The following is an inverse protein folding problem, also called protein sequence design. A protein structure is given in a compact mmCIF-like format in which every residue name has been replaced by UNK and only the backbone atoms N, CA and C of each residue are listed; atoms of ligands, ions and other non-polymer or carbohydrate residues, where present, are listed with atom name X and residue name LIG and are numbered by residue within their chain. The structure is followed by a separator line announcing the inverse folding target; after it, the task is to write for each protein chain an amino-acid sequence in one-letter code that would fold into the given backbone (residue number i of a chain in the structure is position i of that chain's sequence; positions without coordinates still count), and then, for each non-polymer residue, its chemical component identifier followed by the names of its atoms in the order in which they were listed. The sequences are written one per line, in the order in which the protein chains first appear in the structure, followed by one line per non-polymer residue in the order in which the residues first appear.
data_IF_196318145455
#
_entry.id   IF_196318145455
#
_cell.length_a   1.000
_cell.length_b   1.000
_cell.length_c   1.000
_cell.angle_alpha   90.00
_cell.angle_beta   90.00
_cell.angle_gamma   90.00
#
_symmetry.space_group_name_H-M   'P 1'
#
loop_
_entity.id
_entity.type
_entity.pdbx_description
1 polymer ?
#
# COMPACT_ATOMS: atom_id res chain seq x y z
N UNK A 1 -31.39 4.00 12.96
CA UNK A 1 -30.71 4.29 12.02
C UNK A 1 -31.86 3.99 11.18
N UNK A 2 -32.20 4.98 10.38
CA UNK A 2 -32.90 5.27 8.90
C UNK A 2 -32.07 5.26 7.84
N UNK A 3 -31.90 4.28 7.21
CA UNK A 3 -31.24 4.33 5.77
C UNK A 3 -31.76 5.26 4.94
N UNK A 4 -31.00 6.14 4.26
CA UNK A 4 -31.66 6.93 2.93
C UNK A 4 -32.02 5.97 1.98
N UNK A 5 -32.91 6.77 1.30
CA UNK A 5 -33.79 5.91 0.37
C UNK A 5 -32.81 5.49 -0.98
N UNK A 6 -31.23 6.25 -1.66
CA UNK A 6 -30.52 6.44 -2.58
C UNK A 6 -29.45 4.81 -1.92
N UNK A 7 -29.47 4.57 -0.42
CA UNK A 7 -29.02 3.09 0.05
C UNK A 7 -28.92 2.00 -0.92
N UNK A 8 -27.76 1.49 -1.14
CA UNK A 8 -28.71 -0.11 -1.69
C UNK A 8 -29.12 -1.28 -0.67
N UNK A 9 -30.17 -1.31 -1.53
CA UNK A 9 -31.30 -2.31 -0.62
C UNK A 9 -31.02 -3.66 -0.30
N UNK A 10 -29.57 -4.20 -1.03
CA UNK A 10 -29.17 -5.26 -1.12
C UNK A 10 -27.71 -5.58 -0.08
N UNK A 11 -27.31 -4.82 0.17
CA UNK A 11 -26.59 -4.73 1.13
C UNK A 11 -26.65 -4.35 2.58
N UNK A 12 -25.96 -5.38 3.17
CA UNK A 12 -25.66 -5.89 4.29
C UNK A 12 -25.36 -4.72 5.23
N UNK A 13 -25.93 -4.18 6.25
CA UNK A 13 -25.45 -3.08 7.03
C UNK A 13 -24.31 -3.97 8.04
N UNK A 14 -22.87 -3.50 7.67
CA UNK A 14 -22.02 -4.11 8.43
C UNK A 14 -21.05 -2.89 8.92
N UNK A 15 -20.85 -2.64 9.93
CA UNK A 15 -19.73 -1.75 10.39
C UNK A 15 -18.20 -1.54 9.91
N UNK A 16 -17.71 -2.94 9.43
CA UNK A 16 -16.58 -2.62 8.31
C UNK A 16 -16.50 -2.99 7.13
N UNK A 17 -17.42 -3.54 6.58
CA UNK A 17 -17.15 -3.60 5.29
C UNK A 17 -18.36 -2.58 4.46
N UNK A 18 -19.12 -1.70 5.03
CA UNK A 18 -19.98 -1.03 4.16
C UNK A 18 -19.24 -0.22 3.13
N UNK A 19 -19.45 -0.64 2.04
CA UNK A 19 -18.79 -0.02 0.85
C UNK A 19 -17.37 0.24 0.64
N UNK A 20 -16.58 -1.30 1.37
CA UNK A 20 -15.48 -1.50 1.30
C UNK A 20 -15.51 -2.60 -0.21
N UNK A 21 -14.90 -2.16 -1.64
CA UNK A 21 -15.14 -3.00 -2.54
C UNK A 21 -13.44 -3.04 -3.38
N UNK A 22 -12.51 -2.41 -2.75
CA UNK A 22 -11.48 -2.54 -3.32
C UNK A 22 -10.61 -3.19 -3.08
N UNK A 23 -10.61 -4.76 -2.70
CA UNK A 23 -10.06 -5.88 -2.04
C UNK A 23 -10.42 -6.30 -2.96
N UNK A 24 -11.28 -6.62 -3.90
CA UNK A 24 -11.26 -7.39 -5.32
C UNK A 24 -10.14 -6.99 -6.60
N UNK A 25 -9.59 -5.46 -6.20
CA UNK A 25 -8.57 -5.08 -6.84
C UNK A 25 -7.23 -5.57 -6.76
N UNK A 26 -6.87 -5.76 -4.98
CA UNK A 26 -6.02 -6.58 -4.98
C UNK A 26 -6.02 -7.84 -5.90
N UNK A 27 -6.84 -8.66 -5.60
CA UNK A 27 -7.08 -10.05 -6.57
C UNK A 27 -6.58 -9.60 -7.96
N UNK A 28 -7.19 -8.43 -8.32
CA UNK A 28 -6.66 -8.69 -10.45
C UNK A 28 -5.37 -8.40 -9.87
N UNK A 29 -4.42 -7.60 -9.07
CA UNK A 29 -3.02 -7.56 -9.38
C UNK A 29 -2.33 -8.68 -8.95
N UNK A 30 -2.97 -9.46 -7.76
CA UNK A 30 -2.20 -10.37 -7.70
C UNK A 30 -1.93 -11.09 -9.51
N UNK A 31 -3.33 -11.32 -9.70
CA UNK A 31 -3.20 -11.75 -11.44
C UNK A 31 -2.03 -11.57 -12.24
N UNK A 32 -2.20 -10.17 -12.34
CA UNK A 32 -1.17 -9.47 -13.46
C UNK A 32 0.27 -9.40 -12.67
N UNK A 33 0.29 -9.22 -11.15
CA UNK A 33 1.42 -9.90 -10.54
C UNK A 33 2.56 -11.47 -11.27
N UNK A 34 1.37 -12.37 -11.43
CA UNK A 34 1.94 -13.66 -11.83
C UNK A 34 2.60 -13.39 -13.62
N UNK A 35 2.14 -12.67 -14.32
CA UNK A 35 2.31 -12.55 -15.40
C UNK A 35 3.44 -11.46 -15.32
N UNK A 36 3.73 -10.70 -14.65
CA UNK A 36 4.92 -9.98 -14.54
C UNK A 36 6.11 -10.45 -13.94
N UNK A 37 6.13 -11.55 -12.97
CA UNK A 37 6.92 -12.23 -12.52
C UNK A 37 7.58 -13.87 -12.89
N UNK A 38 6.39 -14.18 -13.47
CA UNK A 38 6.42 -15.57 -13.94
C UNK A 38 6.31 -15.28 -15.15
N UNK A 39 5.85 -15.08 -16.12
CA UNK A 39 5.70 -14.79 -17.27
C UNK A 39 4.16 -15.91 -17.77
N UNK A 40 3.66 -16.08 -16.30
CA UNK A 40 2.29 -16.91 -17.05
C UNK A 40 1.21 -16.04 -17.78
N UNK A 41 0.30 -17.19 -18.49
CA UNK A 41 -0.60 -16.96 -19.27
C UNK A 41 -1.72 -16.63 -18.01
N UNK A 42 -2.49 -15.43 -18.20
CA UNK A 42 -3.58 -15.23 -17.31
C UNK A 42 -5.08 -14.80 -18.18
N UNK A 43 -4.99 -15.12 -19.04
CA UNK A 43 -6.04 -14.49 -19.98
C UNK A 43 -7.18 -15.60 -19.88
N UNK A 44 -6.84 -16.73 -19.03
CA UNK A 44 -8.31 -17.36 -18.53
C UNK A 44 -9.07 -16.43 -17.18
N UNK A 45 -8.49 -15.32 -16.72
CA UNK A 45 -8.34 -14.44 -15.90
C UNK A 45 -8.73 -13.04 -16.09
N UNK A 46 -8.35 -12.93 -17.21
CA UNK A 46 -8.97 -11.13 -17.73
C UNK A 46 -10.34 -10.98 -17.59
N UNK A 47 -11.19 -11.56 -17.81
CA UNK A 47 -13.04 -11.39 -17.73
C UNK A 47 -12.90 -11.11 -15.68
N UNK A 48 -12.18 -11.72 -14.86
CA UNK A 48 -12.31 -11.24 -13.87
C UNK A 48 -12.00 -9.48 -13.19
N UNK A 49 -10.96 -9.43 -14.30
CA UNK A 49 -10.24 -7.64 -14.09
C UNK A 49 -11.19 -7.14 -14.82
N UNK A 50 -11.66 -7.74 -16.27
CA UNK A 50 -12.43 -6.41 -16.83
C UNK A 50 -13.85 -6.25 -16.07
N UNK A 51 -14.39 -7.07 -14.96
CA UNK A 51 -15.97 -7.28 -14.58
C UNK A 51 -15.89 -6.40 -13.23
N UNK A 52 -14.26 -6.77 -12.53
CA UNK A 52 -14.72 -5.56 -11.30
C UNK A 52 -14.19 -4.62 -12.16
N UNK A 53 -13.49 -3.88 -12.99
CA UNK A 53 -12.93 -2.16 -13.34
C UNK A 53 -14.45 -2.11 -13.94
N UNK A 54 -15.31 -2.60 -14.69
CA UNK A 54 -16.54 -2.27 -14.62
C UNK A 54 -17.32 -1.94 -13.49
N UNK A 55 -17.26 -2.93 -12.43
CA UNK A 55 -18.21 -2.76 -11.53
C UNK A 55 -18.42 -1.53 -11.11
N UNK A 56 -16.54 -0.94 -10.91
CA UNK A 56 -16.61 0.06 -10.08
C UNK A 56 -17.08 1.77 -11.05
N UNK A 57 -16.89 1.62 -12.18
CA UNK A 57 -17.03 2.70 -13.24
C UNK A 57 -18.90 2.37 -13.33
N UNK A 58 -19.54 1.51 -13.09
CA UNK A 58 -20.93 1.32 -13.31
C UNK A 58 -21.55 1.79 -11.72
N UNK A 59 -21.06 1.22 -10.81
CA UNK A 59 -21.38 1.23 -9.08
C UNK A 59 -21.52 2.77 -9.46
N UNK A 60 -20.59 3.48 -9.34
CA UNK A 60 -20.43 5.18 -9.03
C UNK A 60 -21.14 5.99 -9.51
N UNK A 61 -21.17 5.32 -10.57
CA UNK A 61 -22.26 6.52 -11.74
C UNK A 61 -23.97 6.39 -11.18
N UNK A 62 -24.26 5.00 -11.03
CA UNK A 62 -25.35 4.71 -10.60
C UNK A 62 -25.78 4.75 -9.17
N UNK A 63 -24.93 4.94 -8.35
CA UNK A 63 -25.07 5.66 -6.88
C UNK A 63 -25.38 7.27 -7.10
N UNK A 64 -24.64 7.51 -7.66
CA UNK A 64 -24.95 9.40 -8.45
C UNK A 64 -25.83 9.58 -8.70
N UNK A 65 -26.54 8.53 -10.30
CA UNK A 65 -27.98 9.05 -10.76
C UNK A 65 -29.12 8.96 -9.01
N UNK A 66 -28.85 7.63 -8.65
CA UNK A 66 -29.99 7.08 -7.43
C UNK A 66 -29.70 8.60 -6.56
N UNK A 67 -29.03 9.63 -6.32
CA UNK A 67 -29.35 10.22 -5.63
C UNK A 67 -29.20 11.74 -6.33
N UNK A 68 -29.70 12.18 -7.68
CA UNK A 68 -30.01 13.35 -8.48
C UNK A 68 -28.66 14.23 -8.49
N UNK A 69 -27.16 13.59 -8.41
CA UNK A 69 -25.90 13.78 -9.07
C UNK A 69 -24.95 13.34 -9.57
N UNK A 70 -24.16 14.40 -9.99
CA UNK A 70 -23.26 14.15 -10.99
C UNK A 70 -22.38 13.01 -10.59
N UNK A 71 -22.33 12.12 -11.53
CA UNK A 71 -21.18 10.79 -11.50
C UNK A 71 -19.50 11.70 -11.33
N UNK A 72 -19.47 12.54 -12.16
CA UNK A 72 -18.02 13.50 -12.63
C UNK A 72 -17.97 14.44 -11.60
N UNK A 73 -17.13 14.77 -11.48
CA UNK A 73 -16.55 16.50 -10.86
C UNK A 73 -16.46 17.42 -12.32
N UNK A 74 -15.96 18.30 -11.44
CA UNK A 74 -15.86 19.52 -12.57
C UNK A 74 -14.64 19.08 -13.60
N UNK A 75 -13.58 18.65 -13.23
CA UNK A 75 -12.79 18.00 -13.96
C UNK A 75 -12.77 16.99 -15.20
N UNK A 76 -14.23 16.33 -14.74
CA UNK A 76 -13.63 15.01 -15.84
C UNK A 76 -13.66 13.61 -14.92
N UNK A 77 -13.20 13.33 -13.34
CA UNK A 77 -12.86 12.43 -12.38
C UNK A 77 -14.31 11.80 -11.92
N UNK A 78 -14.62 10.69 -12.32
CA UNK A 78 -15.57 9.82 -11.22
C UNK A 78 -15.52 10.42 -9.97
N UNK A 79 -16.59 10.68 -9.12
CA UNK A 79 -16.66 10.64 -7.72
C UNK A 79 -16.95 9.39 -6.76
N UNK A 80 -16.09 8.68 -6.17
CA UNK A 80 -16.27 7.52 -5.76
C UNK A 80 -16.64 7.60 -4.04
N UNK A 81 -17.98 7.74 -4.22
CA UNK A 81 -19.01 8.50 -2.89
C UNK A 81 -20.52 6.88 -3.53
N UNK A 82 -21.07 6.80 -2.11
CA UNK A 82 -20.16 6.48 -1.02
C UNK A 82 -18.83 5.51 -1.20
N UNK A 83 -17.82 5.47 -0.20
CA UNK A 83 -16.81 4.31 -0.38
C UNK A 83 -16.55 4.02 1.22
N UNK A 84 -15.59 3.36 1.03
CA UNK A 84 -14.43 3.43 2.29
C UNK A 84 -12.96 3.10 2.08
N UNK A 85 -12.44 3.71 3.04
CA UNK A 85 -10.90 3.38 3.20
C UNK A 85 -10.59 2.54 3.91
N UNK A 86 -10.36 1.25 3.26
CA UNK A 86 -10.71 -0.17 4.18
C UNK A 86 -11.37 0.25 4.78
N UNK A 87 -11.49 -0.99 6.18
CA UNK A 87 -12.45 -1.11 6.87
C UNK A 87 -12.45 0.18 7.90
N UNK A 88 -11.29 1.43 7.95
CA UNK A 88 -11.19 2.61 8.57
C UNK A 88 -12.23 3.32 8.27
N UNK A 89 -12.08 4.06 7.53
CA UNK A 89 -12.58 5.27 7.37
C UNK A 89 -14.14 4.85 6.00
N UNK A 90 -15.70 5.20 7.00
CA UNK A 90 -16.24 5.14 6.40
C UNK A 90 -17.18 6.24 5.89
N UNK A 91 -18.01 6.29 4.47
CA UNK A 91 -18.55 7.05 3.72
C UNK A 91 -17.93 7.77 3.58
N UNK A 92 -16.86 7.62 2.59
CA UNK A 92 -15.71 8.36 2.22
C UNK A 92 -16.32 9.07 0.91
N UNK A 93 -15.56 10.37 0.45
CA UNK A 93 -15.06 10.55 -0.79
C UNK A 93 -14.48 10.26 -1.36
N UNK A 94 -13.81 9.77 -2.44
CA UNK A 94 -12.78 9.30 -2.90
C UNK A 94 -11.49 8.99 -2.21
N UNK A 95 -11.74 8.32 -1.55
CA UNK A 95 -10.73 6.97 -0.65
C UNK A 95 -9.43 6.73 -1.28
N UNK A 96 -8.12 7.25 -0.72
CA UNK A 96 -7.33 6.98 -1.18
C UNK A 96 -6.36 5.32 -1.59
N UNK A 97 -6.99 4.87 -0.56
CA UNK A 97 -7.14 3.20 -0.95
C UNK A 97 -7.39 2.67 -2.26
N UNK A 98 -8.72 3.02 -2.56
CA UNK A 98 -9.75 2.70 -4.10
C UNK A 98 -8.76 3.55 -5.27
N UNK A 99 -8.97 4.96 -5.36
CA UNK A 99 -7.71 5.32 -5.83
C UNK A 99 -6.55 5.12 -6.36
N UNK A 100 -5.60 4.47 -5.17
CA UNK A 100 -4.51 3.67 -5.48
C UNK A 100 -4.66 2.15 -6.95
N UNK A 101 -5.63 1.47 -5.63
CA UNK A 101 -6.03 0.61 -6.61
C UNK A 101 -6.51 0.24 -8.12
N UNK A 102 -7.68 1.10 -8.46
CA UNK A 102 -8.10 1.23 -9.67
C UNK A 102 -7.13 1.65 -10.56
N UNK A 103 -6.28 2.86 -10.28
CA UNK A 103 -5.10 3.51 -11.19
C UNK A 103 -4.15 2.18 -11.09
N UNK A 104 -3.95 1.61 -10.46
CA UNK A 104 -2.20 0.51 -10.73
C UNK A 104 -3.13 -0.42 -11.34
N UNK A 105 -4.15 -1.29 -11.22
CA UNK A 105 -4.98 -2.23 -12.15
C UNK A 105 -5.21 -1.51 -13.52
N UNK A 106 -5.82 -0.51 -13.61
CA UNK A 106 -5.98 0.20 -14.94
C UNK A 106 -4.66 0.47 -16.05
N UNK A 107 -3.67 0.59 -15.14
CA UNK A 107 -2.30 1.03 -15.72
C UNK A 107 -1.87 -0.46 -16.41
N UNK A 108 -1.78 -1.23 -15.60
CA UNK A 108 -1.23 -2.29 -15.72
C UNK A 108 -1.88 -3.63 -16.49
N UNK A 109 -3.45 -3.34 -16.41
CA UNK A 109 -4.25 -4.20 -17.56
C UNK A 109 -3.96 -3.30 -18.86
N UNK A 110 -4.30 -1.97 -18.76
CA UNK A 110 -3.74 -1.21 -20.58
C UNK A 110 -4.81 -0.76 -21.54
N UNK A 111 -5.80 -1.58 -21.15
CA UNK A 111 -7.11 -1.92 -21.82
C UNK A 111 -8.53 -0.78 -21.43
N UNK A 112 -8.62 0.13 -20.67
CA UNK A 112 -9.02 0.93 -20.31
C UNK A 112 -8.74 2.48 -20.19
N UNK A 113 -8.21 3.19 -21.33
CA UNK A 113 -7.54 4.34 -21.13
C UNK A 113 -8.40 5.35 -20.74
N UNK A 114 -9.63 5.19 -21.17
CA UNK A 114 -10.45 6.30 -20.53
C UNK A 114 -11.22 6.24 -19.40
N UNK A 115 -11.56 5.27 -18.91
CA UNK A 115 -11.84 4.69 -17.46
C UNK A 115 -10.75 5.35 -16.35
N UNK A 116 -9.07 5.22 -17.06
CA UNK A 116 -7.80 5.54 -16.38
C UNK A 116 -8.32 7.28 -16.13
N UNK A 117 -8.33 7.85 -17.43
CA UNK A 117 -8.51 9.43 -17.36
C UNK A 117 -9.46 9.84 -16.55
N UNK A 118 -10.80 8.87 -15.99
CA UNK A 118 -11.44 9.58 -15.20
C UNK A 118 -11.52 9.31 -13.63
N UNK A 119 -10.01 8.43 -13.16
CA UNK A 119 -9.74 8.20 -11.61
C UNK A 119 -8.91 9.79 -11.10
N UNK A 120 -9.85 10.26 -10.28
CA UNK A 120 -9.27 11.04 -9.65
C UNK A 120 -7.85 11.06 -9.06
N UNK A 121 -7.32 11.97 -8.60
CA UNK A 121 -6.26 11.90 -7.76
C UNK A 121 -6.11 11.72 -6.20
N UNK A 122 -4.87 11.29 -6.12
CA UNK A 122 -4.89 10.70 -4.48
C UNK A 122 -5.01 11.65 -3.78
N UNK A 123 -5.89 11.72 -2.76
CA UNK A 123 -6.44 12.99 -2.33
C UNK A 123 -5.09 13.24 -1.15
N UNK A 124 -4.30 14.44 -1.18
CA UNK A 124 -3.47 15.09 -0.38
C UNK A 124 -4.11 16.30 0.34
N UNK A 125 -3.55 16.01 1.76
CA UNK A 125 -4.19 17.34 3.18
C UNK A 125 -2.16 17.74 3.53
N UNK A 126 -2.54 18.88 3.98
CA UNK A 126 -1.38 19.86 5.06
C UNK A 126 -1.26 19.29 6.54
N UNK A 127 -0.71 18.95 6.86
CA UNK A 127 -0.57 18.91 8.18
C UNK A 127 0.41 19.70 9.10
N UNK A 128 0.29 21.10 10.11
CA UNK A 128 0.59 21.78 10.64
C UNK A 128 1.65 21.08 11.73
N UNK A 129 3.16 21.03 11.56
CA UNK A 129 4.07 20.99 12.49
C UNK A 129 4.25 21.91 13.32
N UNK A 130 3.95 21.58 14.68
CA UNK A 130 4.29 22.95 15.94
C UNK A 130 5.42 22.01 16.36
N UNK A 131 6.67 23.37 16.33
CA UNK A 131 7.49 23.07 17.68
C UNK A 131 6.94 23.34 19.20
N UNK A 132 6.85 21.91 19.43
CA UNK A 132 6.35 22.26 21.14
C UNK A 132 7.68 22.65 21.87
N UNK A 133 8.87 22.37 21.52
CA UNK A 133 10.04 23.29 22.75
C UNK A 133 9.76 24.69 22.39
N UNK A 134 9.87 25.01 21.24
CA UNK A 134 9.77 26.42 21.19
C UNK A 134 8.15 26.72 20.34
N UNK A 135 7.28 27.21 20.82
CA UNK A 135 6.55 27.72 20.21
C UNK A 135 6.09 29.19 19.59
N UNK A 136 6.76 29.70 19.82
CA UNK A 136 7.43 31.06 19.00
C UNK A 136 7.64 30.73 17.60
N UNK A 137 8.44 29.43 17.44
CA UNK A 137 8.78 29.51 15.89
C UNK A 137 7.20 28.67 14.49
N UNK A 138 7.30 29.95 13.78
CA UNK A 138 6.26 29.65 12.87
C UNK A 138 6.03 28.00 12.64
N UNK A 139 4.77 27.16 12.82
CA UNK A 139 4.19 26.05 12.73
C UNK A 139 5.40 25.81 10.69
N UNK A 140 5.06 24.56 10.70
CA UNK A 140 5.57 24.43 9.56
C UNK A 140 4.54 23.12 8.66
N UNK A 141 4.22 23.45 7.57
CA UNK A 141 3.13 22.67 7.06
C UNK A 141 3.55 21.14 6.03
N UNK A 142 3.21 20.33 6.67
CA UNK A 142 3.65 18.86 5.76
C UNK A 142 2.80 18.76 4.90
N UNK A 143 2.80 18.45 3.41
CA UNK A 143 1.74 17.58 2.61
C UNK A 143 1.97 16.13 2.90
N UNK A 144 0.86 15.86 3.25
CA UNK A 144 0.76 14.26 3.14
C UNK A 144 -0.48 13.68 2.04
N UNK A 145 -0.55 12.41 2.06
CA UNK A 145 -1.78 11.86 2.18
C UNK A 145 -2.86 11.70 2.88
N UNK A 146 -3.87 12.03 2.30
CA UNK A 146 -5.14 11.65 3.25
C UNK A 146 -5.82 10.77 3.12
N UNK A 147 -6.58 9.78 4.13
CA UNK A 147 -7.15 9.17 3.75
C UNK A 147 -8.12 9.00 2.52
N UNK A 148 -8.78 10.22 2.87
CA UNK A 148 -9.91 10.13 1.91
C UNK A 148 -10.10 11.82 1.24
N UNK A 149 -10.94 12.43 0.35
CA UNK A 149 -10.95 13.96 0.38
C UNK A 149 -12.42 14.38 1.76
N UNK A 150 -13.29 13.53 2.17
CA UNK A 150 -13.90 13.37 3.18
C UNK A 150 -14.48 12.13 3.80
N UNK A 151 -14.85 11.85 5.34
CA UNK A 151 -15.12 10.97 5.49
C UNK A 151 -16.28 11.54 7.03
N UNK A 152 -17.29 9.93 6.84
CA UNK A 152 -18.06 10.48 8.69
C UNK A 152 -17.52 10.41 9.60
N UNK A 153 -17.00 8.59 9.62
CA UNK A 153 -16.62 8.20 10.89
C UNK A 153 -15.15 7.51 10.69
N UNK A 154 -15.19 7.20 11.82
CA UNK A 154 -13.54 6.20 11.78
C UNK A 154 -14.15 5.00 12.81
N UNK A 155 -13.68 3.53 12.05
CA UNK A 155 -14.02 2.41 12.89
C UNK A 155 -13.53 1.66 13.26
N UNK A 156 -11.93 1.40 12.41
CA UNK A 156 -10.86 0.51 12.82
C UNK A 156 -9.94 1.45 12.55
N UNK A 157 -8.12 0.43 12.88
CA UNK A 157 -7.11 1.12 13.22
C UNK A 157 -6.11 0.76 11.66
N UNK A 158 -6.45 0.67 10.88
CA UNK A 158 -5.66 0.88 9.68
C UNK A 158 -5.60 1.68 9.10
N UNK A 159 -4.22 1.83 8.56
CA UNK A 159 -3.93 3.06 7.37
C UNK A 159 -3.62 3.66 6.60
N UNK A 160 -5.10 3.59 5.52
CA UNK A 160 -5.64 3.64 4.11
C UNK A 160 -4.15 4.43 3.25
N UNK A 161 -4.14 5.55 4.07
CA UNK A 161 -3.62 6.50 3.55
C UNK A 161 -2.10 6.43 3.07
N UNK A 162 -1.69 5.27 3.71
CA UNK A 162 -0.29 4.49 3.50
C UNK A 162 -0.47 3.41 2.49
N UNK A 163 -1.55 2.54 2.19
CA UNK A 163 -1.70 1.72 0.94
C UNK A 163 -1.33 2.15 -0.43
N UNK A 164 -0.81 3.34 -0.91
CA UNK A 164 -0.52 3.98 -1.83
C UNK A 164 0.80 3.81 -2.19
N UNK A 165 1.53 3.62 -0.83
CA UNK A 165 3.05 3.04 -0.58
C UNK A 165 3.11 1.10 -0.88
N UNK A 166 2.47 0.84 -0.31
CA UNK A 166 1.96 -0.67 0.16
C UNK A 166 0.37 -0.99 0.29
N UNK A 167 -0.18 -2.27 -1.01
CA UNK A 167 0.50 -2.71 -1.98
C UNK A 167 0.40 -2.02 -3.09
N UNK A 168 0.62 -0.60 -3.35
CA UNK A 168 0.25 -0.30 -4.58
C UNK A 168 1.08 0.27 -5.73
N UNK A 169 2.20 0.81 -4.75
CA UNK A 169 3.94 0.97 -5.08
C UNK A 169 3.55 2.21 -5.73
N UNK A 170 2.62 2.97 -5.44
CA UNK A 170 2.72 4.45 -6.67
C UNK A 170 3.73 5.39 -5.92
N UNK A 171 3.90 5.28 -4.62
CA UNK A 171 5.09 5.89 -3.46
C UNK A 171 6.15 4.94 -3.07
N UNK A 172 7.09 5.41 -2.75
CA UNK A 172 8.13 4.49 -2.76
C UNK A 172 10.07 4.51 -2.63
N UNK A 173 10.84 4.70 -2.43
CA UNK A 173 12.28 4.50 -2.80
C UNK A 173 12.48 4.68 -4.46
N UNK A 174 12.88 5.40 -4.93
CA UNK A 174 13.58 5.45 -6.35
C UNK A 174 11.98 6.23 -7.12
N UNK A 175 10.82 6.54 -6.26
CA UNK A 175 9.81 7.26 -7.09
C UNK A 175 9.82 8.83 -6.92
N UNK A 176 8.91 9.53 -7.71
CA UNK A 176 8.77 10.57 -7.02
C UNK A 176 8.05 10.66 -6.01
N UNK A 177 7.99 12.16 -5.87
CA UNK A 177 7.57 12.65 -4.24
C UNK A 177 7.64 11.60 -2.83
N UNK A 178 8.73 11.43 -3.01
CA UNK A 178 8.71 10.10 -1.63
C UNK A 178 8.48 11.18 0.07
N UNK A 179 9.04 11.67 -0.12
CA UNK A 179 8.75 12.99 0.72
C UNK A 179 7.39 13.15 0.93
N UNK A 180 6.21 12.91 0.44
CA UNK A 180 4.58 13.13 0.64
C UNK A 180 4.44 11.89 1.55
N UNK A 181 4.91 10.94 1.11
CA UNK A 181 4.67 9.53 1.69
C UNK A 181 5.28 9.58 3.03
N UNK A 182 6.40 9.81 3.18
CA UNK A 182 7.43 9.84 4.20
C UNK A 182 6.91 10.71 5.59
N UNK A 183 6.09 12.04 4.84
CA UNK A 183 5.55 13.06 5.83
C UNK A 183 4.30 12.27 6.34
N UNK A 184 3.59 11.53 5.75
CA UNK A 184 2.69 10.69 5.96
C UNK A 184 2.74 9.55 6.67
N UNK A 185 3.94 9.05 7.16
CA UNK A 185 4.34 8.42 7.57
C UNK A 185 4.43 8.52 8.96
N UNK A 186 5.31 9.95 8.87
CA UNK A 186 5.85 10.82 10.20
C UNK A 186 5.27 11.84 10.82
N UNK A 187 3.90 12.47 10.01
CA UNK A 187 2.97 13.30 11.17
C UNK A 187 1.76 13.25 10.47
N UNK A 188 1.30 12.37 9.73
CA UNK A 188 -0.10 11.87 9.65
C UNK A 188 -0.63 11.58 11.21
N UNK A 189 -1.67 11.92 11.81
CA UNK A 189 -2.39 12.02 13.48
C UNK A 189 -2.45 10.18 13.49
N UNK A 190 -3.00 9.98 12.09
CA UNK A 190 -3.92 8.39 12.30
C UNK A 190 -3.10 7.51 12.16
N UNK A 191 -1.92 7.83 11.13
CA UNK A 191 -0.92 7.27 10.78
C UNK A 191 -0.01 6.79 11.95
N UNK A 192 0.41 7.68 12.89
CA UNK A 192 1.23 7.97 14.28
C UNK A 192 0.42 6.78 15.62
N UNK A 193 -1.06 7.81 15.52
CA UNK A 193 -1.91 7.06 16.71
C UNK A 193 -1.85 5.06 16.23
N UNK A 194 -2.34 4.94 15.10
CA UNK A 194 -2.89 3.41 14.53
C UNK A 194 -1.30 2.72 14.15
N UNK A 195 -0.05 3.27 14.49
CA UNK A 195 1.37 1.94 13.93
C UNK A 195 1.31 1.01 14.92
N UNK A 196 1.34 0.63 14.35
CA UNK A 196 1.68 -1.20 15.02
C UNK A 196 2.26 -2.44 14.40
N UNK A 197 3.08 -3.18 15.25
CA UNK A 197 3.99 -4.03 14.86
C UNK A 197 3.07 -5.79 15.15
N UNK A 198 1.72 -5.53 15.60
CA UNK A 198 0.79 -6.73 16.03
C UNK A 198 -0.06 -7.18 14.95
N UNK A 199 -0.01 -8.73 14.78
CA UNK A 199 -0.56 -9.33 13.94
C UNK A 199 -1.09 -8.79 12.22
N UNK A 200 -1.99 -7.96 11.73
CA UNK A 200 -1.91 -8.41 10.29
C UNK A 200 -1.12 -6.58 9.83
N UNK A 201 -0.74 -5.88 11.04
CA UNK A 201 -0.09 -4.35 10.55
C UNK A 201 0.62 -4.65 9.67
N UNK A 202 0.81 -3.67 8.85
CA UNK A 202 1.95 -3.83 7.71
C UNK A 202 2.59 -2.00 7.77
N UNK A 203 2.78 -1.87 8.85
CA UNK A 203 3.95 -0.85 9.40
C UNK A 203 5.39 -1.30 8.86
N UNK A 204 5.51 -2.64 9.36
CA UNK A 204 7.23 -2.76 8.46
C UNK A 204 7.31 -2.64 7.05
N UNK A 205 6.17 -3.08 6.55
CA UNK A 205 6.50 -3.33 5.51
C UNK A 205 6.69 -1.75 3.99
N UNK A 206 4.90 -0.82 5.28
CA UNK A 206 5.97 0.82 4.98
C UNK A 206 6.88 1.46 4.72
N UNK A 207 7.54 1.00 5.96
CA UNK A 207 8.83 1.51 6.44
C UNK A 207 9.80 0.63 5.60
N UNK A 208 9.90 -0.04 4.96
CA UNK A 208 11.00 -0.77 4.37
C UNK A 208 10.52 0.54 2.54
N UNK A 209 9.91 0.05 2.19
CA UNK A 209 9.02 0.64 1.22
C UNK A 209 9.68 2.42 1.00
N UNK A 210 9.84 2.82 1.92
CA UNK A 210 9.95 4.63 2.53
C UNK A 210 11.81 4.33 2.27
N UNK A 211 12.22 3.35 3.06
CA UNK A 211 13.81 3.40 2.83
C UNK A 211 13.96 3.71 4.61
N UNK A 212 12.93 3.74 5.29
CA UNK A 212 13.22 3.98 6.18
C UNK A 212 13.92 3.03 7.43
N UNK A 213 15.06 2.50 7.01
CA UNK A 213 16.16 1.65 7.18
C UNK A 213 15.67 1.27 9.52
N UNK A 214 15.81 2.41 10.03
CA UNK A 214 15.63 2.00 11.45
C UNK A 214 14.43 1.74 11.72
N UNK A 215 13.08 2.50 11.71
CA UNK A 215 11.73 1.77 11.12
C UNK A 215 11.50 0.57 11.53
N UNK A 216 12.00 0.01 10.10
CA UNK A 216 11.68 -1.03 9.28
C UNK A 216 12.51 -2.04 10.25
N UNK A 217 13.83 -1.74 10.14
CA UNK A 217 14.40 -2.96 11.65
C UNK A 217 13.69 -2.97 12.76
N UNK A 218 13.29 -1.88 13.45
CA UNK A 218 12.39 -2.17 14.76
C UNK A 218 11.36 -2.64 14.46
N UNK A 219 10.32 -2.62 13.64
CA UNK A 219 9.22 -3.52 13.87
C UNK A 219 8.91 -4.46 13.09
N UNK A 220 10.03 -5.08 12.20
CA UNK A 220 10.20 -5.78 11.59
C UNK A 220 11.05 -7.39 13.23
N UNK A 221 11.83 -6.69 13.48
CA UNK A 221 12.91 -7.47 15.02
C UNK A 221 11.28 -7.70 16.05
N UNK A 222 10.04 -6.60 16.44
CA UNK A 222 9.11 -6.23 17.19
C UNK A 222 8.42 -7.76 16.63
N UNK A 223 7.72 -7.49 15.20
CA UNK A 223 6.91 -8.58 14.80
C UNK A 223 7.51 -9.87 14.68
N UNK A 224 8.58 -10.22 14.33
CA UNK A 224 9.54 -11.75 14.23
C UNK A 224 9.79 -12.27 16.07
N UNK A 225 9.56 -10.99 16.78
CA UNK A 225 10.73 -11.42 18.46
C UNK A 225 9.23 -12.62 18.71
N UNK A 226 9.32 -13.11 20.04
CA UNK A 226 8.75 -13.92 21.32
C UNK A 226 7.64 -13.30 21.53
N UNK A 227 6.40 -13.64 21.54
CA UNK A 227 5.73 -13.22 22.67
C UNK A 227 5.22 -14.12 24.02
N UNK A 228 4.40 -13.74 24.67
CA UNK A 228 4.63 -14.47 26.03
C UNK A 228 3.41 -15.68 25.76
N UNK A 229 2.90 -15.87 24.96
CA UNK A 229 1.66 -16.71 24.35
C UNK A 229 2.31 -18.22 24.22
N UNK A 230 1.31 -19.01 24.52
CA UNK A 230 1.54 -20.55 24.19
C UNK A 230 2.71 -21.01 22.65
N UNK A 231 2.42 -20.28 21.78
CA UNK A 231 3.05 -20.18 20.31
C UNK A 231 4.17 -18.91 20.56
N UNK A 232 5.14 -18.91 20.60
CA UNK A 232 6.10 -18.03 21.21
C UNK A 232 5.81 -16.58 19.96
N UNK A 233 5.98 -17.43 18.34
CA UNK A 233 5.75 -16.38 17.25
C UNK A 233 4.50 -16.30 16.94
N UNK A 234 4.02 -15.20 16.16
CA UNK A 234 2.90 -15.27 15.37
C UNK A 234 1.61 -15.97 15.79
N UNK A 235 1.71 -15.90 17.12
CA UNK A 235 0.14 -16.20 17.90
C UNK A 235 -0.47 -14.94 18.99
N UNK A 236 -1.49 -14.73 18.34
CA UNK A 236 -2.41 -14.20 18.75
C UNK A 236 -1.90 -13.05 20.32
N UNK A 237 -2.43 -12.03 21.00
CA UNK A 237 -3.96 -11.62 20.49
C UNK A 237 -3.68 -10.92 19.56
N UNK A 238 -3.75 -11.03 18.54
CA UNK A 238 -3.77 -10.46 16.99
C UNK A 238 -5.14 -10.23 17.36
N UNK A 239 -5.94 -9.59 16.30
CA UNK A 239 -6.98 -9.03 16.35
C UNK A 239 -7.88 -10.44 16.10
N UNK A 240 -7.32 -11.46 14.89
CA UNK A 240 -8.03 -12.65 14.41
C UNK A 240 -7.13 -13.61 15.32
N UNK A 241 -7.82 -14.95 15.35
CA UNK A 241 -7.24 -16.01 16.17
C UNK A 241 -6.28 -16.59 15.84
N UNK A 242 -5.63 -17.58 16.88
CA UNK A 242 -4.44 -18.19 16.19
C UNK A 242 -4.10 -19.25 15.30
N UNK A 243 -3.29 -19.99 14.95
CA UNK A 243 -2.55 -18.84 14.69
C UNK A 243 -2.51 -18.03 13.26
N UNK A 244 -1.76 -16.41 14.07
CA UNK A 244 -2.17 -15.37 12.49
C UNK A 244 -1.40 -15.46 11.47
N UNK A 245 -1.65 -16.08 10.48
CA UNK A 245 -1.11 -16.22 9.33
C UNK A 245 -0.62 -14.76 8.74
N UNK A 246 -1.50 -13.83 8.78
CA UNK A 246 -1.17 -12.61 8.41
C UNK A 246 0.35 -11.44 9.19
N UNK A 247 0.04 -12.29 10.54
CA UNK A 247 1.41 -12.16 11.15
C UNK A 247 2.64 -12.06 10.55
N UNK A 248 2.79 -13.42 10.29
CA UNK A 248 3.73 -14.14 9.75
C UNK A 248 4.02 -13.85 8.35
N UNK A 249 2.83 -13.45 7.32
CA UNK A 249 2.81 -13.10 6.22
C UNK A 249 3.73 -11.46 5.94
N UNK A 250 3.11 -10.44 6.77
CA UNK A 250 3.30 -9.22 6.62
C UNK A 250 4.82 -9.29 7.55
N UNK A 251 5.23 -9.61 7.80
CA UNK A 251 6.72 -10.21 8.78
C UNK A 251 7.63 -10.32 7.48
N UNK A 252 7.30 -11.68 6.57
CA UNK A 252 8.45 -11.70 5.42
C UNK A 252 8.42 -10.78 4.70
N UNK A 253 7.14 -10.48 4.27
CA UNK A 253 7.26 -8.96 3.31
C UNK A 253 7.79 -8.25 3.79
N UNK A 254 7.99 -7.82 4.95
CA UNK A 254 8.56 -6.65 4.93
C UNK A 254 9.99 -6.94 5.15
N UNK A 255 10.58 -8.28 5.62
CA UNK A 255 11.73 -8.76 5.50
C UNK A 255 12.00 -8.76 3.74
N UNK A 256 11.89 -8.85 3.08
CA UNK A 256 11.77 -8.84 1.22
C UNK A 256 11.86 -7.50 0.90
N UNK A 257 10.96 -6.84 1.34
CA UNK A 257 11.30 -5.28 0.84
C UNK A 257 12.25 -4.02 1.70
N UNK A 258 12.65 -5.07 2.54
CA UNK A 258 14.23 -4.06 3.28
C UNK A 258 14.99 -4.57 2.58
N UNK A 259 15.08 -6.39 1.73
CA UNK A 259 16.15 -6.25 0.55
C UNK A 259 16.48 -6.00 -0.86
N UNK A 260 15.20 -5.94 -1.38
CA UNK A 260 14.74 -6.11 -2.88
C UNK A 260 13.42 -5.23 -3.19
N UNK A 261 13.39 -4.19 -3.76
CA UNK A 261 12.45 -3.59 -4.76
C UNK A 261 12.72 -3.23 -5.69
N UNK A 262 11.37 -2.43 -6.78
CA UNK A 262 11.61 -2.67 -8.17
C UNK A 262 10.78 -1.14 -8.11
N UNK A 263 11.47 -0.40 -9.22
CA UNK A 263 11.23 0.81 -9.70
C UNK A 263 11.01 0.64 -11.56
N UNK A 264 10.23 0.51 -12.13
CA UNK A 264 9.85 0.01 -13.54
C UNK A 264 11.17 -0.79 -13.69
N UNK A 265 12.06 -1.02 -14.69
CA UNK A 265 13.15 -1.96 -14.92
C UNK A 265 13.93 -1.85 -13.79
N UNK A 266 14.46 -0.61 -12.94
CA UNK A 266 15.30 -1.08 -11.77
C UNK A 266 14.80 -2.30 -10.80
N UNK A 267 15.67 -2.57 -10.32
CA UNK A 267 16.21 -3.51 -9.22
C UNK A 267 17.15 -3.22 -8.02
N UNK A 268 16.06 -2.38 -7.18
CA UNK A 268 17.25 -1.85 -5.87
C UNK A 268 17.16 -2.44 -4.93
N UNK A 269 18.64 -3.27 -4.16
CA UNK A 269 19.11 -4.11 -3.43
C UNK A 269 19.20 -3.08 -2.22
N UNK A 270 19.10 -3.80 -1.10
CA UNK A 270 18.99 -3.34 -0.09
C UNK A 270 18.75 -1.59 0.67
N UNK A 271 17.58 -1.47 0.04
CA UNK A 271 16.65 0.31 0.23
C UNK A 271 16.47 0.45 1.73
N UNK A 272 16.04 -0.70 2.40
CA UNK A 272 15.76 -0.52 3.70
C UNK A 272 16.90 -1.15 5.12
N UNK A 273 17.68 -1.66 4.32
CA UNK A 273 18.65 -2.83 5.37
C UNK A 273 19.74 -2.09 6.24
N UNK A 274 19.75 -2.65 7.55
CA UNK A 274 21.05 -2.27 8.24
C UNK A 274 22.30 -2.70 7.81
N UNK A 275 23.27 -2.06 7.61
CA UNK A 275 24.34 -2.04 7.01
C UNK A 275 25.53 -3.40 7.80
N UNK A 276 24.75 -3.33 9.67
CA UNK A 276 25.99 -3.95 10.24
C UNK A 276 25.23 -5.39 10.14
N UNK A 277 23.74 -5.99 9.29
CA UNK A 277 23.24 -7.17 9.76
C UNK A 277 23.68 -7.57 8.04
N UNK A 278 24.69 -8.82 8.39
CA UNK A 278 24.90 -9.99 7.35
C UNK A 278 23.88 -10.80 6.58
N UNK A 279 23.75 -10.56 5.80
CA UNK A 279 22.38 -11.32 4.57
C UNK A 279 23.48 -12.69 3.70
N UNK A 280 22.15 -13.55 2.89
CA UNK A 280 22.44 -14.30 1.96
C UNK A 280 21.07 -14.48 1.63
N UNK A 281 20.84 -13.91 0.39
CA UNK A 281 19.31 -14.17 0.03
C UNK A 281 19.29 -14.66 -1.36
N UNK A 282 17.74 -15.00 -2.17
CA UNK A 282 17.58 -15.44 -3.10
C UNK A 282 16.06 -14.87 -3.59
N UNK A 283 15.66 -13.76 -3.94
CA UNK A 283 14.87 -13.12 -4.33
C UNK A 283 14.13 -13.37 -5.97
N UNK A 284 12.45 -13.14 -6.32
CA UNK A 284 12.30 -12.94 -7.23
C UNK A 284 12.18 -11.05 -8.02
N UNK A 285 12.42 -10.44 -9.35
CA UNK A 285 11.91 -9.52 -8.88
C UNK A 285 11.11 -9.86 -10.39
N UNK A 286 10.02 -8.65 -11.70
CA UNK A 286 9.31 -8.83 -12.60
C UNK A 286 10.33 -9.46 -13.68
N UNK A 287 10.02 -9.93 -14.75
CA UNK A 287 10.59 -10.28 -15.66
C UNK A 287 11.44 -11.44 -15.86
N UNK A 288 10.88 -12.29 -14.97
CA UNK A 288 11.34 -13.86 -14.79
C UNK A 288 12.83 -13.81 -14.01
N UNK A 289 13.38 -12.72 -13.41
CA UNK A 289 14.45 -12.11 -12.92
C UNK A 289 14.41 -12.87 -11.68
N UNK A 290 16.04 -13.35 -11.26
CA UNK A 290 16.26 -13.51 -9.76
C UNK A 290 17.25 -13.20 -9.69
N UNK A 291 17.10 -12.71 -8.46
CA UNK A 291 18.79 -12.28 -7.68
C UNK A 291 19.03 -12.85 -6.48
N UNK A 292 20.49 -13.03 -6.48
CA UNK A 292 20.86 -13.75 -5.44
C UNK A 292 22.04 -13.08 -4.73
N UNK A 293 21.90 -12.28 -3.72
CA UNK A 293 22.88 -10.97 -3.16
C UNK A 293 23.48 -11.84 -2.02
N UNK A 294 24.77 -11.70 -1.40
CA UNK A 294 25.44 -11.59 -0.34
C UNK A 294 26.14 -10.25 0.53
N UNK A 295 25.24 -9.61 1.53
CA UNK A 295 26.20 -8.85 2.38
C UNK A 295 27.07 -9.07 3.46
N UNK A 296 27.91 -8.85 2.85
CA UNK A 296 29.11 -8.56 4.95
C UNK A 296 30.16 -7.69 4.73
N UNK A 297 29.37 -7.35 6.23
CA UNK A 297 30.24 -5.90 6.61
C UNK A 297 29.73 -4.68 6.23
N UNK A 298 28.47 -4.82 5.44
CA UNK A 298 27.89 -3.35 5.11
C UNK A 298 28.09 -3.56 3.12
N UNK A 299 28.75 -4.24 3.23
CA UNK A 299 29.50 -4.51 1.45
C UNK A 299 28.86 -5.95 0.73
N UNK A 300 28.57 -5.72 -0.72
CA UNK A 300 27.67 -6.92 -1.68
C UNK A 300 29.10 -7.48 -2.10
N UNK A 301 29.57 -8.50 -1.31
CA UNK A 301 30.53 -9.68 -1.33
C UNK A 301 30.23 -10.91 -2.74
N UNK A 302 28.89 -10.94 -3.26
CA UNK A 302 28.77 -11.85 -4.24
C UNK A 302 27.50 -11.43 -4.68
N UNK A 303 27.00 -11.13 -6.30
CA UNK A 303 25.88 -11.29 -6.64
C UNK A 303 25.28 -12.02 -8.15
N UNK A 304 24.47 -12.81 -8.38
CA UNK A 304 23.91 -13.06 -9.50
C UNK A 304 23.20 -12.62 -9.92
N UNK A 305 22.51 -12.34 -11.13
CA UNK A 305 21.34 -12.21 -11.45
C UNK A 305 20.96 -13.31 -13.03
N UNK A 306 19.95 -13.49 -12.85
CA UNK A 306 19.35 -14.37 -13.78
C UNK A 306 17.93 -14.48 -14.39
N UNK A 307 17.70 -13.34 -15.71
CA UNK A 307 18.71 -13.56 -16.48
C UNK A 307 20.28 -12.27 -16.41
N UNK A 308 21.50 -12.58 -16.83
CA UNK A 308 22.42 -11.73 -16.63
C UNK A 308 21.97 -11.23 -17.65
N UNK A 309 21.84 -10.67 -18.24
CA UNK A 309 21.36 -9.22 -19.05
C UNK A 309 20.23 -8.12 -18.15
N UNK A 310 19.70 -8.81 -17.24
CA UNK A 310 18.91 -7.61 -16.51
C UNK A 310 20.09 -7.17 -14.71
N UNK A 311 21.25 -7.37 -14.88
CA UNK A 311 22.16 -7.01 -13.99
C UNK A 311 22.67 -5.89 -14.29
N UNK A 312 22.39 -5.24 -15.19
CA UNK A 312 22.69 -3.80 -16.04
C UNK A 312 21.60 -2.63 -14.50
N UNK A 313 20.90 -3.54 -14.56
CA UNK A 313 19.13 -2.27 -13.96
C UNK A 313 19.00 -2.42 -12.48
N UNK A 314 20.33 -3.39 -11.72
CA UNK A 314 21.02 -3.70 -10.47
C UNK A 314 21.31 -2.06 -9.70
N UNK A 315 20.52 -1.70 -8.61
CA UNK A 315 20.96 -0.40 -8.05
C UNK A 315 20.91 -0.55 -6.64
N UNK A 316 22.32 -0.43 -6.22
CA UNK A 316 22.82 -0.96 -4.57
C UNK A 316 22.63 0.15 -4.14
N UNK A 317 21.76 0.24 -2.75
CA UNK A 317 21.30 1.30 -2.45
C UNK A 317 21.90 1.31 -1.35
N UNK A 318 22.55 0.19 -0.59
CA UNK A 318 22.85 0.39 0.63
C UNK A 318 24.42 1.37 0.67
N UNK A 319 24.99 1.51 -0.44
CA UNK A 319 26.52 2.15 -1.06
C UNK A 319 26.35 3.81 -1.08
N UNK A 320 25.18 4.29 -1.35
CA UNK A 320 24.54 5.45 -1.63
C UNK A 320 24.61 6.50 -0.17
N UNK A 321 25.20 6.91 -0.45
CA UNK A 321 25.03 8.26 0.80
C UNK A 321 23.85 8.58 0.55
N UNK A 322 22.82 8.53 1.63
CA UNK A 322 21.26 9.37 2.26
C UNK A 322 21.45 10.75 1.96
#
# INVERSE_FOLDING_TARGET
FQRPDWFDKGLEYNAWLEYEWDTVLEFCQMIVETKNYANADITPYLPLIESSLTFFDEHYRQLASRRGRKALDGNGHLILFPGSACETYKMTNNASSTIAALKVVLETYGEKEEMLKAIPPIPLRYIEIKDTLNPTIAPVLKQTISPAVSWERINNVETPQLYPVFPWRIYGVGKEDLDIARNTYFYDPDAIKFRSHTGWKQDNIWAACLGLTEEAKKLSLAKLSNGPHRFPAFWGPGYDWTPDHNWGGSGMIGLQEMLLQTNGEQILLFPAWPKEWNVHFKLHAPGETTVEATLKNGKVTDLKVLPESRKKDIVIMIEKEK
#
